data_IF_015060907559
#
_entry.id   IF_015060907559
#
_cell.length_a   1.000
_cell.length_b   1.000
_cell.length_c   1.000
_cell.angle_alpha   90.00
_cell.angle_beta   90.00
_cell.angle_gamma   90.00
#
_symmetry.space_group_name_H-M   'P 1'
#
loop_
_entity.id
_entity.type
_entity.pdbx_description
1 polymer ?
#
# COMPACT_ATOMS: atom_id res chain seq x y z
N UNK A 1 25.54 -12.60 -85.08
CA UNK A 1 25.29 -13.50 -84.23
C UNK A 1 25.53 -13.44 -82.50
N UNK A 2 24.95 -12.70 -82.18
CA UNK A 2 24.97 -12.02 -81.05
C UNK A 2 24.27 -12.53 -80.03
N UNK A 3 25.35 -12.84 -78.71
CA UNK A 3 24.66 -13.51 -77.43
C UNK A 3 24.91 -12.27 -76.51
N UNK A 4 23.56 -12.20 -76.04
CA UNK A 4 23.62 -11.21 -74.89
C UNK A 4 23.41 -11.86 -73.93
N UNK A 5 24.43 -11.45 -72.64
CA UNK A 5 25.01 -11.75 -71.58
C UNK A 5 23.46 -11.41 -70.55
N UNK A 6 22.88 -12.45 -70.03
CA UNK A 6 22.01 -12.52 -68.84
C UNK A 6 22.94 -11.68 -67.26
N UNK A 7 21.77 -10.53 -66.83
CA UNK A 7 22.38 -9.98 -65.93
C UNK A 7 21.46 -11.30 -64.61
N UNK A 8 22.47 -11.79 -63.64
CA UNK A 8 21.47 -12.29 -62.15
C UNK A 8 21.88 -11.40 -61.61
N UNK A 9 20.51 -10.32 -61.01
CA UNK A 9 20.39 -9.37 -59.93
C UNK A 9 19.97 -10.97 -58.93
N UNK A 10 21.68 -10.47 -58.17
CA UNK A 10 22.00 -11.19 -56.61
C UNK A 10 20.84 -10.14 -55.12
N UNK A 11 19.52 -11.10 -54.81
CA UNK A 11 19.48 -9.90 -53.97
C UNK A 11 20.00 -10.35 -52.85
N UNK A 12 20.85 -9.72 -52.06
CA UNK A 12 20.85 -9.65 -50.61
C UNK A 12 20.00 -9.23 -49.73
N UNK A 13 19.04 -10.47 -49.20
CA UNK A 13 18.64 -10.44 -47.96
C UNK A 13 19.42 -10.24 -46.89
N UNK A 14 19.59 -8.52 -46.54
CA UNK A 14 20.39 -8.64 -45.21
C UNK A 14 18.96 -8.84 -44.04
N UNK A 15 19.48 -10.29 -43.57
CA UNK A 15 18.24 -10.14 -42.27
C UNK A 15 19.16 -9.70 -40.80
N UNK A 16 18.87 -8.09 -40.62
CA UNK A 16 18.56 -7.78 -39.32
C UNK A 16 17.87 -8.66 -38.64
N UNK A 17 18.83 -9.27 -37.73
CA UNK A 17 18.75 -9.59 -36.86
C UNK A 17 18.56 -9.38 -35.43
N UNK A 18 17.33 -8.89 -34.66
CA UNK A 18 17.43 -7.83 -34.06
C UNK A 18 17.75 -8.90 -32.74
N UNK A 19 18.77 -8.70 -31.96
CA UNK A 19 19.66 -9.45 -30.62
C UNK A 19 18.71 -9.04 -29.41
N UNK A 20 17.33 -9.19 -29.38
CA UNK A 20 17.00 -9.49 -28.14
C UNK A 20 17.56 -9.65 -27.23
N UNK A 21 17.91 -9.21 -26.14
CA UNK A 21 18.89 -9.49 -25.05
C UNK A 21 17.86 -11.19 -24.55
N UNK A 22 18.83 -12.19 -23.83
CA UNK A 22 18.49 -12.81 -23.39
C UNK A 22 17.16 -12.60 -22.72
N UNK A 23 15.90 -13.01 -22.63
CA UNK A 23 14.93 -12.63 -21.12
C UNK A 23 15.54 -12.70 -19.59
N UNK A 24 16.53 -13.94 -19.76
CA UNK A 24 17.27 -14.09 -18.53
C UNK A 24 18.24 -13.25 -17.99
N UNK A 25 19.02 -12.11 -19.02
CA UNK A 25 19.76 -11.22 -18.54
C UNK A 25 18.66 -9.76 -18.06
N UNK A 26 17.61 -9.84 -18.69
CA UNK A 26 16.79 -8.77 -18.14
C UNK A 26 16.18 -9.00 -16.45
N UNK A 27 16.02 -10.50 -16.58
CA UNK A 27 15.55 -10.65 -14.90
C UNK A 27 16.99 -10.67 -14.06
N UNK A 28 17.92 -10.74 -14.70
CA UNK A 28 18.98 -10.73 -13.59
C UNK A 28 19.37 -9.19 -13.25
N UNK A 29 18.93 -8.28 -14.44
CA UNK A 29 19.48 -6.82 -14.12
C UNK A 29 18.64 -6.25 -13.28
N UNK A 30 16.65 -6.69 -13.22
CA UNK A 30 15.87 -6.19 -12.65
C UNK A 30 16.18 -6.13 -11.07
N UNK A 31 16.19 -7.99 -10.35
CA UNK A 31 16.26 -8.01 -9.27
C UNK A 31 17.36 -7.65 -8.76
N UNK A 32 18.93 -7.05 -9.40
CA UNK A 32 19.77 -6.14 -8.76
C UNK A 32 19.20 -4.63 -8.53
N UNK A 33 18.73 -4.02 -9.60
CA UNK A 33 18.23 -2.84 -9.62
C UNK A 33 16.98 -2.59 -8.41
N UNK A 34 16.20 -3.73 -8.15
CA UNK A 34 15.41 -3.97 -6.96
C UNK A 34 15.81 -3.93 -5.85
N UNK A 35 16.94 -4.80 -5.58
CA UNK A 35 18.24 -4.58 -4.54
C UNK A 35 18.59 -3.64 -4.21
N UNK A 36 19.28 -2.60 -4.89
CA UNK A 36 19.97 -1.71 -5.14
C UNK A 36 18.79 -0.12 -4.56
N UNK A 37 17.98 -0.58 -5.23
CA UNK A 37 16.57 0.45 -4.40
C UNK A 37 16.28 0.50 -3.05
N UNK A 38 16.22 -1.54 -2.69
CA UNK A 38 15.52 -1.42 -1.53
C UNK A 38 16.37 -0.81 -0.29
N UNK A 39 17.96 -0.82 -0.95
CA UNK A 39 19.17 -0.49 -0.42
C UNK A 39 18.86 0.72 -0.01
N UNK A 40 19.13 1.94 -0.53
CA UNK A 40 18.58 2.90 -0.73
C UNK A 40 17.48 3.60 -0.13
N UNK A 41 16.42 2.90 0.05
CA UNK A 41 14.95 3.04 0.67
C UNK A 41 15.52 3.05 2.44
N UNK A 42 16.42 1.98 2.53
CA UNK A 42 16.38 2.04 4.04
C UNK A 42 17.70 2.29 4.71
N UNK A 43 18.41 3.39 3.84
CA UNK A 43 19.64 3.94 4.45
C UNK A 43 18.37 5.18 4.13
N UNK A 44 18.12 5.71 3.66
CA UNK A 44 17.65 7.17 4.02
C UNK A 44 16.13 7.21 4.77
N UNK A 45 15.24 5.56 5.01
CA UNK A 45 14.69 5.97 6.06
C UNK A 45 15.66 6.18 7.66
N UNK A 46 16.84 4.69 7.56
CA UNK A 46 17.25 5.25 8.92
C UNK A 46 18.04 6.12 8.92
N UNK A 47 18.50 7.19 8.18
CA UNK A 47 19.48 8.95 7.95
C UNK A 47 18.11 9.63 8.43
N UNK A 48 17.02 9.83 8.07
CA UNK A 48 15.81 10.92 7.86
C UNK A 48 14.89 10.72 8.91
N UNK A 49 14.37 9.60 9.37
CA UNK A 49 13.24 8.87 9.89
C UNK A 49 13.01 8.80 10.90
N UNK A 50 14.35 7.84 11.11
CA UNK A 50 14.38 7.09 12.89
C UNK A 50 14.89 7.71 13.80
N UNK A 51 15.93 8.78 13.42
CA UNK A 51 16.20 9.77 14.40
C UNK A 51 15.02 10.76 15.24
N UNK A 52 14.60 11.26 14.00
CA UNK A 52 12.90 11.99 14.34
C UNK A 52 12.10 10.92 15.11
N UNK A 53 11.86 10.09 14.76
CA UNK A 53 10.59 9.00 14.82
C UNK A 53 10.99 8.62 16.71
N UNK A 54 12.99 7.98 16.79
CA UNK A 54 12.86 7.99 17.94
C UNK A 54 12.42 9.29 19.08
N UNK A 55 13.53 10.26 18.72
CA UNK A 55 13.30 10.72 19.82
C UNK A 55 11.71 11.78 20.27
N UNK A 56 10.81 11.75 19.07
CA UNK A 56 9.62 12.25 19.35
C UNK A 56 8.41 11.07 20.48
N UNK A 57 8.88 10.32 20.12
CA UNK A 57 8.02 8.62 20.93
C UNK A 57 9.03 8.71 22.37
N UNK A 58 10.03 9.14 22.48
CA UNK A 58 11.07 9.22 23.76
C UNK A 58 11.45 7.58 24.38
N UNK A 59 11.88 7.05 22.79
CA UNK A 59 12.46 5.93 22.85
C UNK A 59 14.11 6.10 22.74
N UNK A 60 14.95 6.02 23.73
CA UNK A 60 16.35 5.81 23.65
C UNK A 60 17.05 4.86 22.65
N UNK A 61 16.77 3.43 23.34
CA UNK A 61 17.18 2.20 22.53
C UNK A 61 15.85 1.51 21.97
N UNK A 62 15.84 1.05 20.96
CA UNK A 62 15.13 -0.23 20.07
C UNK A 62 15.80 -1.09 19.85
N UNK A 63 14.92 -2.15 20.53
CA UNK A 63 15.40 -3.43 20.22
C UNK A 63 14.49 -4.26 19.92
N UNK A 64 14.91 -5.07 18.21
CA UNK A 64 13.81 -6.03 17.07
C UNK A 64 15.15 -7.34 17.50
N UNK A 65 14.61 -8.53 18.27
CA UNK A 65 14.85 -9.70 18.12
C UNK A 65 13.97 -10.38 17.10
N UNK A 66 15.21 -11.34 16.30
CA UNK A 66 14.73 -12.34 15.52
C UNK A 66 15.15 -13.56 15.79
N UNK A 67 14.45 -14.71 14.71
CA UNK A 67 15.28 -15.71 14.64
C UNK A 67 14.98 -16.55 13.50
N UNK A 68 15.06 -17.69 13.12
CA UNK A 68 15.09 -18.27 11.53
C UNK A 68 13.83 -18.88 11.67
N UNK A 69 12.92 -18.50 10.99
CA UNK A 69 11.24 -18.96 11.15
C UNK A 69 10.66 -17.80 12.19
N UNK A 70 10.98 -17.27 12.60
CA UNK A 70 10.02 -16.44 13.41
C UNK A 70 11.07 -14.66 13.37
N UNK A 71 10.65 -14.09 11.96
CA UNK A 71 10.84 -13.20 11.75
C UNK A 71 9.56 -12.20 12.21
N UNK A 72 10.55 -10.60 12.87
CA UNK A 72 9.63 -9.60 13.01
C UNK A 72 8.95 -9.28 11.73
N UNK A 73 7.35 -8.72 11.74
CA UNK A 73 7.08 -7.81 10.57
C UNK A 73 7.55 -7.04 9.83
N UNK A 74 8.30 -5.97 10.67
CA UNK A 74 9.66 -5.30 9.99
C UNK A 74 10.99 -5.47 8.98
N UNK A 75 11.07 -6.76 9.05
CA UNK A 75 12.04 -7.53 8.14
C UNK A 75 12.29 -6.51 6.98
N UNK A 76 10.74 -6.11 6.34
CA UNK A 76 10.88 -6.01 5.05
C UNK A 76 11.59 -4.11 5.22
N UNK A 77 11.49 -3.66 6.25
CA UNK A 77 12.61 -1.91 6.16
C UNK A 77 14.31 -2.50 7.04
N UNK A 78 13.74 -3.49 8.32
CA UNK A 78 15.00 -3.64 8.65
C UNK A 78 16.14 -4.54 7.82
N UNK A 79 15.52 -5.34 6.87
CA UNK A 79 16.39 -6.64 6.43
C UNK A 79 16.47 -8.12 7.11
N UNK A 80 16.13 -9.08 6.69
CA UNK A 80 16.32 -10.52 8.03
C UNK A 80 17.75 -11.13 8.20
N UNK A 81 18.92 -10.87 7.18
CA UNK A 81 19.90 -11.78 7.37
C UNK A 81 19.17 -12.90 7.81
N UNK A 82 21.20 -13.95 7.46
CA UNK A 82 20.74 -15.31 8.25
C UNK A 82 21.08 -14.84 9.79
N UNK A 83 19.90 -15.57 10.64
CA UNK A 83 19.60 -15.49 11.85
C UNK A 83 19.77 -17.56 12.60
N UNK A 84 20.87 -17.40 13.15
CA UNK A 84 21.31 -19.15 13.03
C UNK A 84 19.70 -19.58 14.43
N UNK A 85 20.27 -18.70 15.32
CA UNK A 85 19.88 -18.83 16.73
C UNK A 85 18.48 -17.71 17.01
N UNK A 86 18.94 -16.42 17.64
CA UNK A 86 18.18 -15.75 18.05
C UNK A 86 19.62 -14.28 17.56
N UNK A 87 19.10 -13.61 16.65
CA UNK A 87 19.80 -12.50 16.40
C UNK A 87 18.85 -10.87 16.52
N UNK A 88 19.45 -10.01 16.77
CA UNK A 88 19.42 -8.85 17.36
C UNK A 88 19.73 -7.39 16.41
N UNK A 89 18.72 -6.49 15.61
CA UNK A 89 18.91 -5.57 15.50
C UNK A 89 18.55 -4.05 16.65
N UNK A 90 19.70 -3.97 17.14
CA UNK A 90 19.52 -2.58 18.08
C UNK A 90 19.56 -0.82 17.24
N UNK A 91 18.80 -0.57 17.81
CA UNK A 91 19.03 1.11 17.10
C UNK A 91 19.24 1.89 18.55
N UNK A 92 20.17 2.61 18.59
CA UNK A 92 20.53 3.77 19.91
C UNK A 92 20.55 4.78 19.54
N UNK A 93 19.82 5.87 20.83
CA UNK A 93 20.42 7.43 19.68
C UNK A 93 21.62 7.91 21.32
N UNK A 94 22.40 8.31 20.42
CA UNK A 94 23.54 8.51 21.03
C UNK A 94 23.66 9.86 21.19
N UNK A 95 23.10 10.71 20.99
CA UNK A 95 22.61 12.11 20.47
C UNK A 95 23.26 12.28 19.06
N UNK A 96 23.30 13.61 18.79
CA UNK A 96 23.51 14.14 17.51
C UNK A 96 22.63 13.73 16.85
N UNK A 97 23.40 13.77 14.96
CA UNK A 97 22.04 13.74 13.98
C UNK A 97 21.65 12.34 13.22
N UNK A 98 22.99 11.67 13.71
CA UNK A 98 21.94 9.72 13.32
C UNK A 98 22.05 9.03 14.32
N UNK A 99 21.41 7.80 14.07
CA UNK A 99 21.25 7.06 15.52
C UNK A 99 22.11 5.88 14.94
N UNK A 100 22.79 5.25 15.77
CA UNK A 100 23.60 4.17 16.19
C UNK A 100 22.96 3.07 16.06
N UNK A 101 23.19 2.04 14.74
CA UNK A 101 22.54 0.82 14.10
C UNK A 101 23.49 -0.46 14.16
N UNK A 102 22.78 -1.18 15.03
CA UNK A 102 23.90 -2.59 15.43
C UNK A 102 22.80 -3.89 14.63
N UNK A 103 23.72 -4.90 14.25
CA UNK A 103 23.13 -6.37 13.82
C UNK A 103 23.55 -6.98 14.59
N UNK A 104 23.40 -7.47 16.00
CA UNK A 104 24.10 -8.64 16.60
C UNK A 104 23.52 -10.22 16.30
N UNK A 105 24.43 -11.19 16.12
CA UNK A 105 24.11 -12.46 15.81
C UNK A 105 23.87 -12.78 14.20
N UNK A 106 23.31 -11.67 13.41
CA UNK A 106 22.79 -11.71 12.25
C UNK A 106 24.17 -11.61 11.06
N UNK A 107 23.98 -12.54 10.27
CA UNK A 107 25.20 -12.63 9.34
C UNK A 107 24.43 -12.62 8.17
N UNK A 108 25.23 -11.63 7.07
CA UNK A 108 25.46 -11.88 5.77
C UNK A 108 25.64 -10.84 5.27
N UNK A 109 26.62 -11.12 4.13
CA UNK A 109 27.23 -10.47 2.92
C UNK A 109 26.65 -9.07 2.20
N UNK A 110 25.30 -9.33 1.86
CA UNK A 110 24.54 -8.60 1.42
C UNK A 110 24.17 -7.22 1.94
N UNK A 111 23.89 -7.13 3.48
CA UNK A 111 23.35 -6.25 4.52
C UNK A 111 24.88 -5.52 4.52
N UNK A 112 26.35 -5.85 4.61
CA UNK A 112 27.03 -4.86 4.55
C UNK A 112 27.38 -4.58 3.54
N UNK A 113 26.83 -5.23 2.16
CA UNK A 113 27.02 -4.52 0.72
C UNK A 113 25.82 -3.39 0.69
N UNK A 114 24.39 -3.44 1.67
CA UNK A 114 23.53 -2.44 1.65
C UNK A 114 24.08 -0.62 2.27
N UNK A 115 25.22 -1.09 3.45
CA UNK A 115 25.61 -0.10 4.27
C UNK A 115 25.15 0.54 4.93
N UNK A 116 23.58 -0.07 5.65
CA UNK A 116 22.62 0.52 6.78
C UNK A 116 23.12 0.39 7.49
N UNK A 117 23.68 -0.69 8.25
CA UNK A 117 24.39 -0.74 9.73
C UNK A 117 25.75 -0.36 9.83
N UNK A 118 25.86 0.36 10.74
CA UNK A 118 26.78 0.58 11.61
C UNK A 118 28.06 -0.26 11.44
N UNK A 119 27.69 -1.26 12.54
CA UNK A 119 28.25 -2.49 13.55
C UNK A 119 27.93 -3.72 13.11
N UNK A 120 28.61 -4.59 12.54
CA UNK A 120 27.64 -6.08 12.46
C UNK A 120 28.60 -6.98 12.83
N UNK A 121 28.35 -7.22 14.00
CA UNK A 121 29.79 -7.97 15.21
C UNK A 121 28.91 -9.15 14.67
N UNK A 122 29.56 -10.59 14.27
CA UNK A 122 29.20 -12.19 13.87
C UNK A 122 28.64 -12.73 14.86
N UNK A 123 28.85 -12.47 16.27
CA UNK A 123 28.76 -12.53 17.39
C UNK A 123 28.36 -11.54 18.30
N UNK A 124 27.74 -11.38 19.24
CA UNK A 124 27.48 -10.51 20.95
C UNK A 124 27.15 -10.72 21.74
N UNK A 125 27.77 -9.86 22.96
CA UNK A 125 26.64 -9.94 24.30
C UNK A 125 25.64 -8.77 24.00
N UNK A 126 24.45 -9.31 24.01
CA UNK A 126 23.35 -8.13 23.77
C UNK A 126 23.07 -7.15 24.99
N UNK A 127 23.30 -7.92 26.42
CA UNK A 127 23.40 -7.83 28.17
C UNK A 127 24.33 -6.74 28.28
N UNK A 128 25.62 -6.77 27.86
CA UNK A 128 26.40 -5.74 28.16
C UNK A 128 27.08 -4.89 26.85
N UNK A 129 26.15 -5.18 25.58
CA UNK A 129 25.94 -4.00 24.50
C UNK A 129 25.18 -2.94 25.52
N UNK A 130 23.58 -2.99 25.83
CA UNK A 130 22.47 -2.42 26.34
C UNK A 130 23.48 -1.50 27.46
N UNK A 131 23.87 -2.26 27.98
CA UNK A 131 24.51 -1.90 29.54
C UNK A 131 25.65 -0.52 29.36
N UNK A 132 26.20 -0.76 28.32
CA UNK A 132 27.20 0.20 27.65
C UNK A 132 26.75 1.34 27.82
N UNK A 133 25.56 1.36 27.23
CA UNK A 133 25.08 2.70 26.34
C UNK A 133 23.86 3.18 27.45
N UNK A 134 23.53 2.54 28.23
CA UNK A 134 22.55 3.01 29.34
C UNK A 134 21.45 3.68 29.30
N UNK A 135 20.20 3.01 28.13
CA UNK A 135 19.04 3.69 27.57
C UNK A 135 18.51 3.98 29.05
N UNK A 136 17.34 4.69 29.20
CA UNK A 136 16.42 4.90 29.76
C UNK A 136 15.32 4.47 29.65
N UNK A 137 14.94 4.36 28.28
CA UNK A 137 13.75 3.37 27.75
C UNK A 137 13.97 2.82 26.60
N UNK A 138 13.71 1.18 26.39
CA UNK A 138 13.95 0.25 25.54
C UNK A 138 12.46 -0.01 24.95
N UNK A 139 12.52 0.80 23.61
CA UNK A 139 11.35 0.07 23.10
C UNK A 139 11.78 -1.41 22.44
N UNK A 140 10.23 -1.97 22.75
CA UNK A 140 10.06 -3.74 21.89
C UNK A 140 9.05 -3.92 21.00
N UNK A 141 8.92 -4.80 20.34
CA UNK A 141 7.62 -4.67 19.26
C UNK A 141 6.65 -5.42 19.82
N UNK A 142 6.08 -4.70 20.82
CA UNK A 142 4.38 -4.78 21.50
C UNK A 142 3.52 -3.85 20.81
N UNK A 143 2.54 -4.73 20.43
CA UNK A 143 1.02 -3.66 20.51
C UNK A 143 -0.06 -4.64 20.39
N UNK A 144 -1.34 -3.64 21.24
CA UNK A 144 -2.10 -4.25 21.12
C UNK A 144 -3.56 -3.57 20.35
N UNK A 145 -2.66 -3.15 19.47
CA UNK A 145 -3.33 -2.25 17.97
C UNK A 145 -3.27 -2.51 16.87
N UNK A 146 -1.71 -3.11 16.56
CA UNK A 146 -1.16 -2.94 15.82
C UNK A 146 -0.32 -4.06 15.67
N UNK A 147 -0.84 -5.58 14.86
CA UNK A 147 -0.38 -6.47 14.44
C UNK A 147 1.36 -6.44 13.99
N UNK A 148 1.28 -5.14 13.10
CA UNK A 148 2.72 -5.51 12.48
C UNK A 148 3.53 -4.86 13.34
N UNK A 149 3.37 -4.33 14.66
CA UNK A 149 4.23 -3.34 15.44
C UNK A 149 4.01 -4.97 16.86
N UNK A 150 3.21 -5.76 16.90
CA UNK A 150 3.68 -6.87 17.15
C UNK A 150 3.69 -7.69 17.13
N UNK A 151 5.51 -8.02 16.91
CA UNK A 151 6.26 -8.93 16.55
C UNK A 151 7.01 -9.99 17.02
N UNK A 152 7.07 -9.20 18.28
CA UNK A 152 7.70 -9.82 19.36
C UNK A 152 7.07 -10.91 19.97
N UNK A 153 7.11 -12.16 19.67
CA UNK A 153 6.83 -13.58 20.45
C UNK A 153 6.80 -13.86 21.64
N UNK A 154 5.84 -14.56 22.16
CA UNK A 154 6.01 -14.42 23.49
C UNK A 154 7.30 -15.35 23.71
N UNK A 155 8.08 -16.30 23.56
CA UNK A 155 9.22 -16.74 23.76
C UNK A 155 10.76 -15.70 23.38
N UNK A 156 10.39 -14.98 22.71
CA UNK A 156 11.51 -13.77 22.38
C UNK A 156 11.40 -12.54 23.43
N UNK A 157 10.33 -12.40 23.76
CA UNK A 157 9.81 -11.64 24.78
C UNK A 157 10.68 -11.95 26.07
N UNK A 158 10.06 -13.63 26.65
CA UNK A 158 10.68 -14.24 27.87
C UNK A 158 12.39 -14.23 27.87
N UNK A 159 12.87 -14.58 26.79
CA UNK A 159 14.81 -14.19 26.03
C UNK A 159 14.87 -13.18 26.61
N UNK A 160 14.28 -12.20 25.66
CA UNK A 160 14.56 -10.65 26.33
C UNK A 160 14.70 -10.44 27.74
N UNK A 161 13.94 -10.62 28.32
CA UNK A 161 13.57 -10.60 30.15
C UNK A 161 15.04 -11.35 30.55
N UNK A 162 15.52 -12.42 29.96
CA UNK A 162 16.46 -13.09 30.90
C UNK A 162 17.93 -12.71 30.77
N UNK A 163 17.97 -12.27 29.00
CA UNK A 163 19.15 -11.72 28.93
C UNK A 163 19.31 -10.49 29.35
N UNK A 164 18.60 -9.12 29.77
CA UNK A 164 18.76 -8.08 29.76
C UNK A 164 18.46 -8.02 31.43
N UNK A 165 17.97 -9.26 31.74
CA UNK A 165 18.35 -9.26 33.62
C UNK A 165 17.05 -8.23 33.77
N UNK A 166 16.69 -8.15 35.34
CA UNK A 166 15.45 -7.04 35.79
C UNK A 166 15.76 -5.90 35.70
N UNK A 167 16.81 -5.54 36.28
CA UNK A 167 17.07 -4.00 35.34
C UNK A 167 16.97 -2.97 34.44
N UNK A 168 17.52 -4.00 33.20
CA UNK A 168 17.44 -3.53 31.83
C UNK A 168 16.22 -4.06 31.50
N UNK A 169 15.29 -4.94 31.62
CA UNK A 169 13.95 -5.41 31.24
C UNK A 169 12.97 -4.08 32.03
N UNK A 170 13.03 -4.02 32.95
CA UNK A 170 12.31 -3.02 33.73
C UNK A 170 12.12 -1.68 33.14
N UNK A 171 13.18 -1.70 32.02
CA UNK A 171 13.17 -0.12 31.17
C UNK A 171 11.68 -0.68 29.83
N UNK A 172 12.02 -1.63 29.76
CA UNK A 172 11.36 -2.15 27.94
C UNK A 172 9.95 -1.46 28.04
N UNK A 173 9.48 -0.76 27.10
CA UNK A 173 7.89 -0.35 26.78
C UNK A 173 7.77 -0.41 25.13
N UNK A 174 6.46 -0.59 25.00
CA UNK A 174 6.17 -0.72 23.89
C UNK A 174 6.18 0.29 22.59
N UNK A 175 7.09 -0.29 21.65
CA UNK A 175 7.50 0.65 20.29
C UNK A 175 6.63 0.85 19.62
N UNK A 176 5.36 0.87 19.35
CA UNK A 176 4.25 0.95 18.64
C UNK A 176 3.78 1.83 18.14
N UNK A 177 3.86 3.39 18.77
CA UNK A 177 4.38 4.68 18.13
C UNK A 177 5.43 4.67 17.18
N UNK A 178 6.55 4.84 17.66
CA UNK A 178 7.62 4.81 16.78
C UNK A 178 8.09 4.03 15.77
N UNK A 179 7.22 2.55 15.99
CA UNK A 179 6.93 1.89 14.27
C UNK A 179 5.94 2.18 13.73
N UNK A 180 5.04 3.22 14.05
CA UNK A 180 3.60 3.53 13.29
C UNK A 180 4.53 4.72 12.51
N UNK A 181 5.37 5.87 12.82
CA UNK A 181 5.84 7.01 12.61
C UNK A 181 7.11 6.43 11.79
N UNK A 182 8.16 5.49 11.91
CA UNK A 182 9.20 5.37 11.51
C UNK A 182 8.73 4.73 10.12
N UNK A 183 7.49 3.80 9.78
CA UNK A 183 6.78 3.07 8.90
C UNK A 183 6.30 3.77 8.15
N UNK A 184 5.57 4.71 8.26
CA UNK A 184 4.39 5.62 7.66
C UNK A 184 4.88 7.10 7.26
N UNK A 185 5.99 7.65 7.83
CA UNK A 185 6.79 8.65 7.65
C UNK A 185 7.68 8.26 5.91
N UNK A 186 7.26 8.59 4.94
CA UNK A 186 8.24 8.49 3.67
C UNK A 186 8.85 9.14 3.45
N UNK A 187 10.73 8.44 2.48
CA UNK A 187 11.54 9.10 2.10
C UNK A 187 11.03 9.42 0.66
N UNK A 188 11.67 10.41 -0.38
CA UNK A 188 11.53 10.56 -1.35
C UNK A 188 11.98 9.65 -2.75
N UNK A 189 12.62 8.28 -1.91
CA UNK A 189 12.95 7.09 -2.99
C UNK A 189 11.80 6.15 -2.68
N UNK A 190 10.61 6.06 -1.55
CA UNK A 190 9.56 5.29 -1.35
C UNK A 190 8.39 5.98 -1.62
N UNK A 191 8.42 7.51 -1.98
CA UNK A 191 7.31 7.62 -2.85
C UNK A 191 7.54 7.67 -4.64
N UNK A 192 8.84 7.73 -4.74
CA UNK A 192 9.56 7.26 -6.27
C UNK A 192 8.44 5.83 -6.63
N UNK A 193 8.92 4.78 -5.23
CA UNK A 193 8.75 3.44 -5.75
C UNK A 193 6.96 3.48 -5.55
N UNK A 194 6.83 4.04 -4.50
CA UNK A 194 5.09 3.70 -4.29
C UNK A 194 4.21 4.43 -5.79
N UNK A 195 4.85 5.39 -6.44
CA UNK A 195 4.22 6.05 -7.39
C UNK A 195 4.03 5.12 -8.70
N UNK A 196 5.60 4.44 -8.94
CA UNK A 196 5.80 3.30 -9.91
C UNK A 196 4.60 2.32 -9.62
N UNK A 197 4.34 1.29 -8.18
CA UNK A 197 3.34 0.88 -7.84
C UNK A 197 1.92 1.45 -8.52
N UNK A 198 1.25 2.15 -8.02
CA UNK A 198 0.51 2.98 -7.98
C UNK A 198 0.18 2.74 -9.96
N UNK A 199 1.07 3.06 -10.65
CA UNK A 199 0.93 3.67 -11.65
C UNK A 199 0.29 2.02 -12.49
N UNK A 200 1.46 0.98 -11.94
CA UNK A 200 1.26 -0.60 -12.63
C UNK A 200 -0.33 -1.10 -12.13
N UNK A 201 -0.28 -0.43 -10.83
CA UNK A 201 -1.61 -0.66 -10.34
C UNK A 201 -2.86 -0.45 -11.10
N UNK A 202 -2.91 0.62 -11.82
CA UNK A 202 -3.78 1.45 -12.61
C UNK A 202 -3.61 0.76 -13.90
N UNK A 203 -2.54 0.37 -14.47
CA UNK A 203 -2.80 -0.18 -15.76
C UNK A 203 -2.92 -1.56 -16.08
N UNK A 204 -3.10 -2.23 -14.82
CA UNK A 204 -4.02 -3.61 -14.71
C UNK A 204 -5.37 -3.73 -14.58
N UNK A 205 -5.48 -2.73 -13.64
CA UNK A 205 -7.02 -2.09 -13.16
C UNK A 205 -7.73 -1.96 -15.19
N UNK A 206 -7.20 -0.69 -15.55
CA UNK A 206 -7.48 -0.61 -16.90
C UNK A 206 -8.20 -1.47 -17.84
N UNK A 207 -6.63 -2.49 -17.77
CA UNK A 207 -6.77 -3.42 -18.90
C UNK A 207 -8.19 -4.44 -18.55
N UNK A 208 -8.12 -4.82 -16.93
CA UNK A 208 -9.32 -5.96 -16.69
C UNK A 208 -10.38 -5.74 -16.58
N UNK A 209 -10.63 -4.27 -16.78
CA UNK A 209 -12.04 -3.97 -16.50
C UNK A 209 -12.38 -2.95 -18.55
N UNK A 210 -11.98 -4.02 -19.10
CA UNK A 210 -12.06 -3.72 -20.67
C UNK A 210 -12.54 -5.04 -21.05
N UNK A 211 -13.28 -4.53 -22.83
CA UNK A 211 -13.15 -6.23 -23.79
C UNK A 211 -11.74 -6.97 -24.24
N UNK A 212 -10.65 -6.46 -23.38
CA UNK A 212 -9.52 -7.90 -23.07
C UNK A 212 -9.75 -8.83 -22.25
N UNK A 213 -10.23 -8.96 -21.58
CA UNK A 213 -10.70 -9.17 -20.26
C UNK A 213 -12.14 -10.46 -20.02
N UNK A 214 -13.19 -8.92 -20.36
CA UNK A 214 -14.60 -9.23 -20.18
C UNK A 214 -15.53 -9.67 -21.21
N UNK A 215 -15.81 -10.87 -21.28
CA UNK A 215 -16.82 -10.91 -22.70
C UNK A 215 -18.30 -11.00 -21.80
N UNK A 216 -19.30 -10.14 -21.99
CA UNK A 216 -20.38 -10.05 -21.15
C UNK A 216 -21.32 -11.57 -21.99
N UNK A 217 -21.58 -12.57 -20.94
CA UNK A 217 -22.67 -13.62 -20.61
C UNK A 217 -21.47 -14.66 -21.03
N UNK A 218 -20.21 -14.61 -20.41
CA UNK A 218 -19.11 -15.87 -20.52
C UNK A 218 -18.22 -15.62 -19.31
N UNK A 219 -17.89 -14.21 -19.31
CA UNK A 219 -16.77 -14.23 -18.52
C UNK A 219 -17.17 -14.06 -16.47
N UNK A 220 -16.80 -14.72 -15.64
CA UNK A 220 -17.24 -14.77 -14.12
C UNK A 220 -16.03 -13.65 -13.87
N UNK A 221 -16.63 -13.51 -12.17
CA UNK A 221 -16.16 -12.40 -11.52
C UNK A 221 -14.82 -13.00 -10.67
N UNK A 222 -14.54 -14.45 -11.14
CA UNK A 222 -13.34 -15.39 -10.48
C UNK A 222 -12.22 -14.83 -11.90
N UNK A 223 -12.54 -15.03 -13.06
CA UNK A 223 -11.56 -14.66 -14.31
C UNK A 223 -10.79 -13.58 -14.07
N UNK A 224 -11.71 -12.94 -13.83
CA UNK A 224 -11.30 -10.97 -14.05
C UNK A 224 -10.31 -10.79 -12.48
N UNK A 225 -10.97 -11.34 -11.48
CA UNK A 225 -9.83 -11.94 -9.97
C UNK A 225 -8.47 -12.53 -10.68
N UNK A 226 -9.09 -13.65 -11.33
CA UNK A 226 -7.39 -13.98 -11.31
C UNK A 226 -6.55 -14.21 -12.41
N UNK A 227 -7.18 -13.02 -13.70
CA UNK A 227 -6.76 -12.54 -14.63
C UNK A 227 -5.62 -10.88 -14.07
N UNK A 228 -6.05 -10.37 -12.96
CA UNK A 228 -5.06 -9.46 -12.20
C UNK A 228 -3.98 -10.08 -11.92
N UNK A 229 -4.43 -11.34 -10.98
CA UNK A 229 -3.78 -11.87 -10.16
C UNK A 229 -2.23 -12.56 -10.65
N UNK A 230 -2.78 -13.30 -12.02
CA UNK A 230 -2.05 -13.55 -13.35
C UNK A 230 -1.03 -12.47 -13.33
N UNK A 231 -1.49 -11.24 -13.79
CA UNK A 231 -0.54 -9.70 -14.35
C UNK A 231 0.58 -9.83 -13.34
N UNK A 232 0.06 -9.53 -12.03
CA UNK A 232 1.24 -9.29 -10.87
C UNK A 232 1.94 -10.54 -10.96
N UNK A 233 1.87 -11.82 -11.08
CA UNK A 233 2.42 -13.03 -10.82
C UNK A 233 3.74 -12.36 -12.23
N UNK A 234 3.36 -12.32 -13.05
CA UNK A 234 4.48 -12.34 -14.17
C UNK A 234 5.00 -11.31 -14.53
N UNK A 235 5.11 -10.18 -13.52
CA UNK A 235 5.86 -8.80 -13.27
C UNK A 235 6.56 -8.89 -11.82
N UNK A 236 6.46 -10.23 -11.18
CA UNK A 236 6.79 -10.14 -10.30
C UNK A 236 6.54 -9.50 -8.96
N UNK A 237 5.26 -9.09 -8.76
CA UNK A 237 4.44 -8.13 -7.93
C UNK A 237 4.29 -9.28 -6.68
N UNK A 238 3.88 -8.35 -5.68
CA UNK A 238 3.13 -8.87 -4.66
C UNK A 238 1.52 -8.52 -4.74
N UNK A 239 0.58 -9.26 -4.18
CA UNK A 239 -0.81 -8.59 -3.87
C UNK A 239 -1.09 -8.23 -2.25
N UNK A 240 -1.59 -7.20 -2.72
CA UNK A 240 -2.26 -6.20 -1.37
C UNK A 240 -3.25 -7.56 -0.44
N UNK A 241 -4.24 -8.50 -1.26
CA UNK A 241 -5.02 -9.02 -1.33
C UNK A 241 -4.59 -10.84 -1.54
N UNK A 242 -5.55 -11.85 -1.04
CA UNK A 242 -5.10 -13.06 -1.30
C UNK A 242 -5.25 -12.95 -2.68
N UNK A 243 -6.85 -12.58 -2.99
CA UNK A 243 -6.94 -12.58 -4.54
C UNK A 243 -7.95 -11.24 -4.55
N UNK A 244 -7.41 -10.20 -5.74
CA UNK A 244 -8.47 -8.91 -5.96
C UNK A 244 -9.58 -9.43 -6.02
N UNK A 245 -10.57 -8.09 -5.13
CA UNK A 245 -12.00 -8.58 -5.17
C UNK A 245 -12.73 -7.64 -6.33
N UNK A 246 -13.33 -8.47 -6.45
CA UNK A 246 -14.60 -8.03 -7.78
C UNK A 246 -15.68 -8.50 -7.81
N UNK A 247 -16.39 -7.76 -7.81
CA UNK A 247 -18.11 -7.93 -7.63
C UNK A 247 -19.03 -6.92 -8.39
N UNK A 248 -20.72 -7.05 -8.22
CA UNK A 248 -21.22 -6.55 -8.51
C UNK A 248 -21.80 -5.46 -8.17
N UNK A 249 -22.02 -4.58 -8.47
CA UNK A 249 -22.97 -3.47 -7.00
C UNK A 249 -24.66 -3.61 -7.73
N UNK A 250 -25.32 -3.24 -6.93
CA UNK A 250 -26.71 -3.36 -7.04
C UNK A 250 -27.22 -2.21 -6.56
N UNK A 251 -28.62 -1.79 -5.77
CA UNK A 251 -29.37 -1.15 -5.52
C UNK A 251 -29.00 -1.10 -3.70
N UNK A 252 -29.00 0.43 -3.15
CA UNK A 252 -27.94 -0.15 -1.57
C UNK A 252 -26.96 -0.41 -1.33
N UNK A 253 -25.98 -1.10 -2.23
CA UNK A 253 -24.85 -1.88 -2.04
C UNK A 253 -24.71 -3.01 -2.88
N UNK A 254 -23.92 -3.55 -2.80
CA UNK A 254 -23.03 -5.23 -3.09
C UNK A 254 -24.52 -6.07 -3.30
N UNK A 255 -24.62 -6.20 -4.96
CA UNK A 255 -25.66 -7.27 -5.54
C UNK A 255 -24.87 -8.75 -5.13
N UNK A 256 -23.85 -8.73 -5.57
CA UNK A 256 -23.04 -10.25 -6.11
C UNK A 256 -21.63 -10.10 -6.05
N UNK A 257 -21.27 -11.26 -4.98
CA UNK A 257 -19.80 -11.45 -4.65
C UNK A 257 -19.28 -12.87 -4.73
N UNK A 258 -20.09 -13.83 -5.55
CA UNK A 258 -19.70 -15.03 -5.91
C UNK A 258 -19.47 -15.25 -7.08
N UNK A 259 -18.03 -15.68 -7.29
CA UNK A 259 -16.96 -15.69 -8.08
C UNK A 259 -17.39 -16.21 -9.32
N UNK A 260 -18.29 -17.36 -9.11
CA UNK A 260 -19.49 -18.42 -10.00
C UNK A 260 -19.72 -17.07 -11.01
N UNK A 261 -20.42 -15.62 -10.49
CA UNK A 261 -21.40 -15.23 -11.21
C UNK A 261 -20.46 -14.61 -12.11
N UNK A 262 -21.42 -14.80 -13.95
CA UNK A 262 -21.34 -14.42 -14.95
C UNK A 262 -21.92 -13.10 -14.92
N UNK A 263 -20.70 -12.17 -15.82
CA UNK A 263 -20.71 -10.82 -16.12
C UNK A 263 -21.82 -10.89 -16.87
N UNK A 264 -22.72 -9.63 -16.92
CA UNK A 264 -24.15 -10.07 -18.32
C UNK A 264 -23.91 -7.85 -18.31
N UNK A 265 -24.79 -8.08 -19.53
CA UNK A 265 -24.87 -6.78 -20.03
C UNK A 265 -25.65 -5.80 -18.66
N UNK A 266 -25.01 -4.56 -18.46
CA UNK A 266 -26.23 -3.31 -17.63
C UNK A 266 -25.09 -3.93 -16.37
N UNK A 267 -24.43 -4.98 -15.96
CA UNK A 267 -23.86 -4.99 -14.40
C UNK A 267 -23.08 -3.62 -14.27
N UNK A 268 -22.78 -3.11 -13.28
CA UNK A 268 -21.91 -2.09 -12.62
C UNK A 268 -20.97 -3.13 -12.13
N UNK A 269 -19.71 -3.16 -12.49
CA UNK A 269 -18.84 -3.79 -11.94
C UNK A 269 -17.84 -3.12 -10.56
N UNK A 270 -17.33 -3.86 -9.76
CA UNK A 270 -16.56 -3.23 -8.65
C UNK A 270 -15.19 -4.00 -9.03
N UNK A 271 -14.11 -3.34 -8.46
CA UNK A 271 -12.80 -4.18 -7.83
C UNK A 271 -12.28 -3.35 -7.14
N UNK A 272 -11.71 -4.28 -6.52
CA UNK A 272 -10.88 -3.63 -5.32
C UNK A 272 -9.09 -4.51 -5.28
N UNK A 273 -8.25 -4.02 -5.42
CA UNK A 273 -7.30 -4.75 -5.31
C UNK A 273 -6.32 -4.22 -5.14
N UNK A 274 -4.94 -4.48 -4.64
CA UNK A 274 -3.68 -3.45 -4.77
C UNK A 274 -2.47 -4.57 -5.28
N UNK A 275 -0.90 -3.50 -5.27
CA UNK A 275 0.10 -4.56 -5.99
C UNK A 275 1.41 -4.06 -4.95
N UNK A 276 2.08 -5.33 -4.58
CA UNK A 276 3.28 -5.05 -3.84
C UNK A 276 4.63 -4.79 -5.08
N UNK A 277 5.33 -3.78 -4.84
CA UNK A 277 6.12 -3.28 -5.26
C UNK A 277 7.61 -2.80 -4.60
N UNK A 278 8.60 -3.19 -4.17
CA UNK A 278 10.03 -2.60 -3.67
C UNK A 278 9.26 -2.15 -2.05
N UNK A 279 8.81 -3.59 -1.53
CA UNK A 279 7.91 -3.60 -0.03
C UNK A 279 7.31 -2.45 0.34
N UNK A 280 6.68 -1.63 -1.15
CA UNK A 280 5.11 -0.50 -1.16
C UNK A 280 4.52 -1.71 -1.48
N UNK A 281 3.05 -1.04 -0.71
CA UNK A 281 1.50 -1.61 -1.17
C UNK A 281 0.35 -0.78 -1.60
N UNK A 282 0.02 -1.25 -2.49
CA UNK A 282 -1.16 0.23 -3.40
C UNK A 282 -2.36 -0.68 -2.57
N UNK A 283 -3.54 0.05 -2.56
CA UNK A 283 -5.08 0.36 -2.52
C UNK A 283 -5.69 0.83 -3.16
N UNK A 284 -6.25 0.18 -4.32
CA UNK A 284 -7.20 1.00 -5.40
C UNK A 284 -8.56 0.25 -5.56
N UNK A 285 -9.44 1.21 -5.73
CA UNK A 285 -10.84 0.94 -6.53
C UNK A 285 -11.15 1.68 -7.69
N UNK A 286 -11.71 0.78 -8.66
CA UNK A 286 -11.72 0.72 -10.19
C UNK A 286 -13.45 -0.03 -10.35
N UNK A 287 -14.28 0.79 -11.35
CA UNK A 287 -15.42 0.40 -11.62
C UNK A 287 -15.94 0.42 -12.85
N UNK A 288 -16.65 -0.69 -13.88
CA UNK A 288 -16.96 -0.66 -14.86
C UNK A 288 -18.31 -0.21 -15.30
N UNK A 289 -19.11 -0.51 -16.41
CA UNK A 289 -20.36 -0.09 -16.56
C UNK A 289 -20.22 -1.04 -17.86
N UNK A 290 -21.14 -2.46 -18.26
CA UNK A 290 -21.22 -3.42 -18.81
C UNK A 290 -22.37 -2.79 -19.89
N UNK A 291 -22.43 -2.66 -21.21
CA UNK A 291 -23.47 -1.69 -22.11
C UNK A 291 -24.30 -2.86 -22.15
N UNK A 292 -25.57 -2.34 -22.25
CA UNK A 292 -26.94 -3.05 -22.69
C UNK A 292 -26.63 -3.06 -24.42
N UNK A 293 -27.80 -3.94 -24.84
CA UNK A 293 -27.48 -3.57 -26.60
C UNK A 293 -28.09 -2.44 -26.93
N UNK A 294 -27.82 -2.22 -28.09
CA UNK A 294 -27.77 -0.51 -28.36
C UNK A 294 -27.12 0.78 -27.58
N UNK A 295 -26.94 0.61 -26.02
CA UNK A 295 -25.80 1.59 -25.56
C UNK A 295 -24.72 1.53 -26.16
N UNK A 296 -24.43 3.00 -26.07
CA UNK A 296 -22.96 3.28 -26.57
C UNK A 296 -22.14 4.23 -26.17
N UNK A 297 -22.59 4.39 -24.61
CA UNK A 297 -22.28 5.29 -23.36
C UNK A 297 -23.00 5.24 -22.26
N UNK A 298 -22.02 5.56 -21.37
CA UNK A 298 -22.20 5.53 -19.94
C UNK A 298 -23.73 6.16 -19.62
N UNK A 299 -24.97 5.54 -18.78
CA UNK A 299 -26.16 5.98 -18.34
C UNK A 299 -25.94 7.18 -17.75
N UNK A 300 -26.66 8.31 -17.90
CA UNK A 300 -26.74 9.75 -17.89
C UNK A 300 -26.72 9.61 -15.65
N UNK A 301 -27.53 8.71 -15.27
CA UNK A 301 -27.88 8.83 -14.24
C UNK A 301 -26.40 8.04 -13.24
N UNK A 302 -26.03 7.04 -13.48
CA UNK A 302 -24.71 6.72 -13.53
C UNK A 302 -23.88 7.63 -12.92
N UNK A 303 -23.11 8.31 -14.33
CA UNK A 303 -22.86 9.63 -14.84
C UNK A 303 -22.86 10.58 -13.60
N UNK A 304 -23.95 10.26 -13.49
CA UNK A 304 -24.34 11.80 -12.15
C UNK A 304 -23.72 11.48 -10.93
N UNK A 305 -23.99 9.89 -10.75
CA UNK A 305 -23.69 9.28 -9.49
C UNK A 305 -22.41 9.19 -9.10
N UNK A 306 -21.20 9.19 -10.39
CA UNK A 306 -19.86 8.97 -9.82
C UNK A 306 -19.84 10.54 -10.01
N UNK A 307 -19.84 11.30 -10.56
CA UNK A 307 -19.61 12.79 -10.52
C UNK A 307 -19.66 13.24 -8.78
N UNK A 308 -20.80 12.59 -8.07
CA UNK A 308 -20.92 12.85 -6.83
C UNK A 308 -20.02 12.51 -6.13
N UNK A 309 -19.55 11.26 -6.54
CA UNK A 309 -18.68 10.72 -5.81
C UNK A 309 -16.93 11.24 -5.36
N UNK A 310 -16.94 11.87 -6.99
CA UNK A 310 -15.74 12.65 -7.72
C UNK A 310 -16.21 14.19 -6.37
N UNK A 311 -16.75 14.57 -6.50
CA UNK A 311 -17.33 15.84 -5.51
C UNK A 311 -16.77 15.83 -4.23
N UNK A 312 -17.05 14.46 -3.55
CA UNK A 312 -16.82 14.11 -2.07
C UNK A 312 -15.29 13.82 -2.16
N UNK A 313 -14.80 13.20 -2.99
CA UNK A 313 -13.31 13.13 -3.04
C UNK A 313 -12.30 14.51 -3.19
N UNK A 314 -13.37 15.76 -3.87
CA UNK A 314 -12.39 16.90 -4.12
C UNK A 314 -12.06 17.66 -2.95
N UNK A 315 -13.38 17.63 -2.15
CA UNK A 315 -13.23 17.75 -0.47
C UNK A 315 -12.50 17.33 0.03
N UNK A 316 -12.45 16.31 0.47
CA UNK A 316 -11.60 15.49 0.67
C UNK A 316 -9.77 16.14 0.62
N UNK A 317 -9.72 15.72 -0.82
CA UNK A 317 -8.53 16.11 -1.23
C UNK A 317 -8.20 17.45 -0.83
N UNK A 318 -9.04 18.63 -1.00
CA UNK A 318 -8.80 20.01 -0.30
C UNK A 318 -8.50 20.49 1.33
N UNK A 319 -9.46 19.26 1.87
CA UNK A 319 -9.63 19.41 3.39
C UNK A 319 -8.59 19.14 4.23
N UNK A 320 -7.52 17.48 3.71
CA UNK A 320 -7.20 16.60 4.61
C UNK A 320 -5.90 16.98 4.35
N UNK A 321 -4.87 17.11 5.24
CA UNK A 321 -4.16 17.78 5.40
C UNK A 321 -2.90 17.08 7.03
N UNK A 322 -1.23 17.37 6.76
CA UNK A 322 -0.91 17.15 7.90
C UNK A 322 -0.96 18.02 9.20
N UNK A 323 -0.65 17.36 10.38
CA UNK A 323 -0.15 18.51 11.40
C UNK A 323 -1.41 17.98 12.50
N UNK A 324 -2.29 17.20 12.08
CA UNK A 324 -3.06 16.97 13.00
C UNK A 324 -3.29 15.43 13.72
N UNK A 325 -3.97 14.91 14.12
CA UNK A 325 -4.52 13.34 14.55
C UNK A 325 -5.26 13.16 13.42
N UNK A 326 -5.39 12.36 13.38
CA UNK A 326 -6.39 11.29 12.40
C UNK A 326 -7.86 11.73 12.55
N UNK A 327 -8.51 11.52 13.58
CA UNK A 327 -9.81 11.90 14.33
C UNK A 327 -9.89 13.38 13.94
N UNK A 328 -8.73 14.50 14.40
CA UNK A 328 -9.30 15.61 14.18
C UNK A 328 -9.52 16.35 12.46
N UNK A 329 -8.91 15.57 11.85
CA UNK A 329 -8.75 15.69 10.60
C UNK A 329 -10.11 14.68 9.92
N UNK A 330 -10.33 14.03 10.76
CA UNK A 330 -11.56 13.38 9.96
C UNK A 330 -12.87 13.97 10.45
N UNK A 331 -13.35 14.86 11.44
CA UNK A 331 -14.01 15.56 11.50
C UNK A 331 -14.05 16.75 10.81
N UNK A 332 -12.58 17.23 10.80
CA UNK A 332 -12.84 18.54 9.82
C UNK A 332 -13.29 17.98 8.43
N UNK A 333 -12.79 16.75 7.41
CA UNK A 333 -13.47 16.28 6.37
C UNK A 333 -14.96 15.97 6.39
N UNK A 334 -15.36 15.34 7.26
CA UNK A 334 -16.87 15.22 7.56
C UNK A 334 -17.58 16.30 7.41
N UNK A 335 -17.15 17.29 8.15
CA UNK A 335 -17.96 18.86 8.30
C UNK A 335 -17.66 19.24 7.08
N UNK A 336 -17.12 19.14 6.30
CA UNK A 336 -16.17 19.84 4.99
C UNK A 336 -17.21 19.16 4.17
N UNK A 337 -17.77 18.07 3.99
CA UNK A 337 -18.08 17.23 3.05
C UNK A 337 -20.07 17.50 3.55
N UNK A 338 -20.47 17.28 4.45
CA UNK A 338 -21.33 17.85 5.13
C UNK A 338 -22.08 19.37 4.74
N UNK A 339 -21.05 19.89 5.05
CA UNK A 339 -21.43 21.57 4.15
C UNK A 339 -21.35 21.63 2.91
N UNK A 340 -20.87 20.91 2.39
CA UNK A 340 -21.07 21.08 0.52
C UNK A 340 -22.04 20.12 0.29
N UNK A 341 -23.39 19.73 0.85
CA UNK A 341 -24.40 19.44 0.86
C UNK A 341 -24.70 18.05 0.97
N UNK A 342 -23.65 17.22 1.09
CA UNK A 342 -23.79 15.97 1.03
C UNK A 342 -23.76 15.19 2.91
N UNK A 343 -24.60 13.65 2.64
CA UNK A 343 -25.13 13.14 3.93
C UNK A 343 -24.18 12.40 4.69
N UNK A 344 -23.71 12.67 5.58
CA UNK A 344 -23.04 11.39 6.34
C UNK A 344 -23.71 10.45 6.59
N UNK A 345 -23.21 9.20 6.78
CA UNK A 345 -24.20 7.42 7.01
C UNK A 345 -23.47 7.53 8.36
N UNK A 346 -24.97 7.11 9.39
CA UNK A 346 -24.63 6.62 10.15
C UNK A 346 -23.94 5.05 10.80
N UNK A 347 -23.83 4.42 9.81
CA UNK A 347 -23.31 3.31 9.20
C UNK A 347 -23.26 2.34 8.38
N UNK A 348 -22.41 1.43 8.01
CA UNK A 348 -22.14 1.43 6.40
C UNK A 348 -22.90 0.56 6.33
N UNK A 349 -23.79 -0.17 6.44
CA UNK A 349 -24.94 -0.68 5.76
C UNK A 349 -26.77 0.55 6.11
N UNK A 350 -26.17 1.44 6.58
CA UNK A 350 -27.40 2.68 7.08
C UNK A 350 -27.81 3.33 5.97
N UNK A 351 -28.31 2.50 4.76
CA UNK A 351 -28.73 3.45 3.48
C UNK A 351 -30.01 4.16 3.91
N UNK A 352 -30.26 5.25 3.87
CA UNK A 352 -31.59 6.19 3.58
C UNK A 352 -32.30 5.98 2.45
N UNK A 353 -33.81 5.74 2.93
CA UNK A 353 -34.56 6.25 1.57
C UNK A 353 -35.02 6.95 1.52
N UNK A 354 -34.26 8.23 0.77
CA UNK A 354 -34.43 9.76 0.60
C UNK A 354 -33.81 10.27 -0.49
N UNK A 355 -33.67 11.48 -1.33
CA UNK A 355 -32.84 11.85 -2.35
C UNK A 355 -31.74 12.32 -2.10
N UNK A 356 -30.86 12.80 -0.90
CA UNK A 356 -29.79 12.81 -0.38
C UNK A 356 -28.92 12.01 -1.36
N UNK A 357 -27.70 12.31 -1.62
CA UNK A 357 -26.68 11.88 -1.83
C UNK A 357 -25.62 11.59 -0.54
N UNK A 358 -25.15 10.25 0.26
CA UNK A 358 -24.74 10.11 1.31
C UNK A 358 -23.17 9.80 1.17
N UNK A 359 -22.34 9.75 1.99
CA UNK A 359 -21.17 9.10 2.00
C UNK A 359 -20.59 8.97 3.31
N UNK A 360 -19.50 7.92 3.11
CA UNK A 360 -18.69 8.01 4.63
C UNK A 360 -17.27 7.58 3.75
N UNK A 361 -16.89 7.49 4.95
CA UNK A 361 -15.18 7.78 4.82
C UNK A 361 -14.20 6.68 5.18
N UNK A 362 -13.62 6.56 4.32
CA UNK A 362 -12.31 5.09 4.70
C UNK A 362 -11.03 5.61 4.77
N UNK A 363 -10.68 6.72 4.25
CA UNK A 363 -9.36 7.30 3.85
C UNK A 363 -8.45 6.79 5.65
N UNK A 364 -7.16 5.58 4.70
CA UNK A 364 -6.70 5.08 5.46
C UNK A 364 -4.83 4.89 5.15
N UNK A 365 -4.10 4.94 6.30
CA UNK A 365 -2.41 4.33 6.14
C UNK A 365 -2.50 3.41 5.00
N UNK A 366 -1.50 3.76 3.88
CA UNK A 366 -1.23 2.83 2.80
C UNK A 366 0.45 2.65 2.63
N UNK A 367 1.28 1.65 2.14
CA UNK A 367 2.21 1.51 1.62
C UNK A 367 3.19 0.50 2.51
N UNK A 368 3.48 0.47 3.55
CA UNK A 368 3.67 -0.36 4.26
C UNK A 368 2.91 -2.35 3.92
N UNK A 369 1.50 -1.92 4.34
CA UNK A 369 0.66 -2.71 3.86
C UNK A 369 -0.88 -2.04 2.89
N UNK A 370 -1.52 -2.61 2.26
CA UNK A 370 -2.94 -1.95 1.76
C UNK A 370 -3.74 -1.86 2.93
N UNK A 371 -3.69 -1.92 4.08
CA UNK A 371 -4.13 -1.15 5.04
C UNK A 371 -2.94 -0.96 6.11
N UNK A 372 -2.19 -0.07 5.89
CA UNK A 372 -0.97 0.21 6.77
C UNK A 372 -1.07 0.67 8.05
N UNK A 373 -0.31 0.42 8.93
CA UNK A 373 0.16 0.53 10.38
C UNK A 373 0.24 2.68 10.45
N UNK A 374 0.10 3.30 9.52
CA UNK A 374 0.25 4.55 10.21
C UNK A 374 -0.94 4.98 10.66
N UNK A 375 -1.08 6.84 10.41
CA UNK A 375 -2.56 7.25 11.01
C UNK A 375 -4.06 6.76 10.35
N UNK A 376 -4.99 6.63 10.93
CA UNK A 376 -6.15 6.61 9.69
C UNK A 376 -7.77 7.27 10.34
N UNK A 377 -8.04 7.69 9.06
CA UNK A 377 -9.54 8.52 9.12
C UNK A 377 -10.66 7.41 9.07
N UNK A 378 -10.08 6.29 8.53
CA UNK A 378 -11.31 5.12 8.63
C UNK A 378 -12.14 4.94 9.99
N UNK A 379 -13.39 4.49 9.38
CA UNK A 379 -14.09 4.20 10.66
C UNK A 379 -14.08 2.05 11.53
N UNK A 380 -13.26 1.83 10.18
CA UNK A 380 -12.86 0.46 10.54
C UNK A 380 -10.99 -0.12 11.06
N UNK A 381 -11.03 1.45 11.42
CA UNK A 381 -9.40 1.93 11.86
C UNK A 381 -9.54 2.47 13.37
N UNK A 382 -10.52 2.22 14.50
CA UNK A 382 -10.66 3.23 15.72
C UNK A 382 -9.16 3.74 16.41
N UNK A 383 -8.51 2.34 16.62
CA UNK A 383 -6.82 2.52 17.77
C UNK A 383 -6.12 3.39 17.22
N UNK A 384 -6.08 3.43 15.87
CA UNK A 384 -5.34 4.72 14.91
C UNK A 384 -5.63 6.24 15.05
N UNK A 385 -6.89 6.24 15.26
CA UNK A 385 -7.42 8.06 14.86
C UNK A 385 -6.63 8.77 15.98
N UNK A 386 -6.35 8.49 16.83
CA UNK A 386 -5.13 9.07 17.67
C UNK A 386 -3.94 9.66 17.35
N UNK A 387 -3.84 8.73 16.30
CA UNK A 387 -2.17 9.15 15.66
C UNK A 387 -2.07 10.42 14.65
N UNK A 388 -1.06 11.28 14.76
CA UNK A 388 -0.88 12.03 13.95
C UNK A 388 -0.46 11.69 11.93
N UNK A 389 -1.29 12.87 11.53
CA UNK A 389 -1.04 12.40 10.43
C UNK A 389 0.05 13.13 10.10
N UNK A 390 1.35 12.77 9.34
CA UNK A 390 2.59 13.24 9.49
C UNK A 390 3.06 13.72 8.17
N UNK A 391 3.67 14.64 7.17
CA UNK A 391 4.60 15.42 5.83
C UNK A 391 4.51 13.88 5.79
N UNK A 392 4.11 13.70 4.42
CA UNK A 392 4.96 12.01 3.41
C UNK A 392 4.08 11.35 4.12
N UNK A 393 2.96 11.11 4.82
CA UNK A 393 2.14 10.14 5.19
C UNK A 393 1.86 9.45 3.44
N UNK A 394 1.71 8.29 3.18
CA UNK A 394 0.65 7.94 2.26
C UNK A 394 -0.89 7.10 2.49
N UNK A 395 -1.71 7.92 2.29
CA UNK A 395 -2.84 7.02 2.29
C UNK A 395 -3.74 6.71 1.02
N UNK A 396 -4.54 5.48 0.91
CA UNK A 396 -5.67 5.58 0.35
C UNK A 396 -6.72 6.35 0.77
N UNK A 397 -7.02 7.16 -0.49
CA UNK A 397 -8.30 8.42 -0.24
C UNK A 397 -9.47 7.26 -0.32
N UNK A 398 -10.43 6.75 0.25
CA UNK A 398 -10.92 6.04 0.01
C UNK A 398 -12.20 6.10 0.53
N UNK A 399 -13.16 6.67 -0.32
CA UNK A 399 -14.49 7.10 -0.45
C UNK A 399 -15.87 5.84 -0.08
N UNK A 400 -16.88 5.63 0.15
CA UNK A 400 -18.20 5.69 -0.89
C UNK A 400 -19.48 6.89 -0.77
N UNK A 401 -19.63 6.57 -1.67
CA UNK A 401 -21.26 7.64 -1.93
C UNK A 401 -22.41 6.82 -2.08
N UNK A 402 -23.36 6.94 -1.89
CA UNK A 402 -24.42 6.89 -2.26
C UNK A 402 -25.82 7.67 -2.76
N UNK A 403 -25.73 7.65 -4.32
CA UNK A 403 -26.73 8.60 -4.74
C UNK A 403 -27.84 7.76 -5.02
N UNK A 404 -29.39 8.48 -5.00
CA UNK A 404 -30.32 7.81 -5.64
C UNK A 404 -30.04 7.81 -7.40
N UNK A 405 -31.02 6.62 -7.59
CA UNK A 405 -30.78 6.31 -9.12
C UNK A 405 -32.67 6.52 -9.65
N UNK A 406 -33.20 7.08 -10.44
CA UNK A 406 -34.20 7.06 -10.70
C UNK A 406 -35.21 5.75 -11.68
N UNK A 407 -33.81 4.86 -11.86
CA UNK A 407 -34.58 3.81 -12.59
C UNK A 407 -34.49 2.59 -11.74
N UNK A 408 -33.84 3.23 -10.64
CA UNK A 408 -34.04 2.15 -9.45
C UNK A 408 -34.83 2.22 -8.55
N UNK A 409 -35.74 2.90 -8.59
CA UNK A 409 -37.04 3.47 -8.00
C UNK A 409 -36.31 4.64 -6.94
N UNK A 410 -35.72 5.48 -6.90
CA UNK A 410 -35.04 6.16 -5.86
C UNK A 410 -34.10 5.22 -4.83
N UNK A 411 -33.69 4.07 -5.54
CA UNK A 411 -32.77 3.29 -4.27
C UNK A 411 -31.35 3.85 -4.92
N UNK A 412 -30.26 3.14 -4.16
CA UNK A 412 -29.01 4.25 -4.23
C UNK A 412 -28.27 3.65 -4.90
N UNK A 413 -27.16 3.97 -5.80
CA UNK A 413 -25.91 3.18 -6.41
C UNK A 413 -24.88 3.78 -5.42
N UNK A 414 -24.19 2.57 -5.35
CA UNK A 414 -23.06 2.88 -4.08
C UNK A 414 -21.81 2.88 -5.43
N UNK A 415 -21.21 4.27 -5.25
CA UNK A 415 -19.70 4.42 -5.79
C UNK A 415 -18.73 4.43 -4.72
N UNK A 416 -18.26 3.90 -4.88
CA UNK A 416 -16.64 3.41 -4.28
C UNK A 416 -15.72 4.19 -4.91
N UNK A 417 -14.67 5.15 -4.35
CA UNK A 417 -12.86 5.79 -4.85
C UNK A 417 -12.48 5.30 -3.97
N UNK A 418 -11.37 5.13 -4.88
CA UNK A 418 -10.02 4.73 -3.82
C UNK A 418 -8.64 5.06 -4.79
N UNK A 419 -8.15 6.28 -4.28
CA UNK A 419 -7.03 6.22 -5.11
C UNK A 419 -5.64 6.80 -3.90
N UNK A 420 -4.16 5.98 -4.34
CA UNK A 420 -3.26 6.41 -3.78
C UNK A 420 -2.95 7.70 -3.55
N UNK A 421 -2.40 8.38 -2.33
CA UNK A 421 -2.31 9.78 -2.46
C UNK A 421 -0.81 9.92 -1.44
N UNK A 422 0.03 10.94 -0.87
CA UNK A 422 0.57 11.67 -0.24
C UNK A 422 -0.04 13.04 0.59
N UNK A 423 -0.11 12.24 1.70
CA UNK A 423 -0.89 13.78 2.76
C UNK A 423 0.49 14.89 2.67
N UNK A 424 0.22 16.17 2.47
CA UNK A 424 1.41 17.18 2.98
C UNK A 424 0.47 18.54 3.90
N UNK A 425 1.46 19.12 4.45
CA UNK A 425 1.00 20.12 4.88
C UNK A 425 -0.14 21.43 3.89
N UNK A 426 0.21 21.11 2.46
CA UNK A 426 -0.72 21.66 1.68
C UNK A 426 -2.06 21.15 1.36
N UNK A 427 -1.95 19.56 1.44
CA UNK A 427 -3.24 19.30 1.13
C UNK A 427 -2.71 17.42 0.50
N UNK A 428 -3.72 17.04 -0.11
CA UNK A 428 -3.45 15.57 -0.58
C UNK A 428 -3.05 15.91 -2.45
N UNK A 429 -2.02 15.23 -2.28
CA UNK A 429 -1.18 15.41 -3.49
C UNK A 429 -1.46 13.51 -4.28
N UNK A 430 -1.64 13.81 -5.41
CA UNK A 430 -1.82 12.61 -6.37
C UNK A 430 -0.57 11.96 -6.58
N UNK A 431 0.43 10.63 -6.82
CA UNK A 431 1.05 10.37 -7.45
C UNK A 431 1.04 9.61 -8.70
N UNK A 432 0.03 9.36 -9.15
CA UNK A 432 -0.49 8.56 -10.52
C UNK A 432 -1.70 8.99 -10.66
N UNK A 433 -2.21 8.94 -12.13
CA UNK A 433 -3.75 9.70 -12.41
C UNK A 433 -4.87 8.53 -11.76
N UNK A 434 -5.61 9.12 -11.38
CA UNK A 434 -6.59 8.87 -10.05
C UNK A 434 -8.12 8.64 -11.05
N UNK A 435 -8.53 7.79 -10.51
CA UNK A 435 -9.89 6.98 -11.04
C UNK A 435 -10.52 8.38 -11.96
N UNK A 436 -10.53 8.87 -12.91
CA UNK A 436 -11.67 9.69 -13.28
C UNK A 436 -12.98 9.35 -14.28
N UNK A 437 -13.51 8.36 -14.34
CA UNK A 437 -14.41 7.81 -15.15
C UNK A 437 -14.87 6.17 -15.11
N UNK A 438 -15.95 6.16 -15.27
CA UNK A 438 -16.32 4.76 -15.51
C UNK A 438 -15.70 4.11 -16.71
N UNK A 439 -15.01 2.51 -16.72
CA UNK A 439 -15.04 2.70 -18.06
C UNK A 439 -16.14 1.86 -18.44
N UNK A 440 -15.68 1.46 -19.52
CA UNK A 440 -17.12 0.94 -20.47
C UNK A 440 -16.69 -0.40 -21.68
N UNK A 441 -17.26 -1.28 -20.83
CA UNK A 441 -17.48 -2.99 -21.67
C UNK A 441 -18.62 -2.61 -22.21
N UNK A 442 -18.06 -3.38 -24.23
CA UNK A 442 -19.31 -3.59 -24.80
C UNK A 442 -19.50 -4.84 -24.98
#
# INVERSE_FOLDING_TARGET
>A
MNVAPALRRIVIAVTVLLLAPPAGAQSHLESRNRWARLCEIRRDKFDRVLPEAMRENGIDMWIVPMREGDYDPLWNLLGRGYVGSIGYFVFTDRGGDRIERVAIDITDHNRAACGAYDIVPGTGDLAAFVRARNPKKIGINTSDEMGMADGLSHTLHRHLVTTLGPELSAKMVSADKLISDFSSRRVASELVAFGDATEIGRQIAERALSNEVITPGVTTLADVAWWIQEQQLQRGLGSSFEVPSVYITGPDGIEATSNDRIIQRGDIIMMDFGVGYLNMWTDQKRMAYVLKTGETRLPASIQRAFDQAVKVREVIRKTARAGKTAKAMMDEVTAAISAAGFTQMQGFNQVRNDASTEFIIGCHSVGDWGHGIGPSMAWFNPGRLNFEIRPTNLFSIELFAYTPLPEWGGRKLRIPLEDDAVVTSRGVEWLSPINHRVQLIR
#
